data_IF_185832376274
#
_entry.id   IF_185832376274
#
_cell.length_a   1.000
_cell.length_b   1.000
_cell.length_c   1.000
_cell.angle_alpha   90.00
_cell.angle_beta   90.00
_cell.angle_gamma   90.00
#
_symmetry.space_group_name_H-M   'P 1'
#
loop_
_entity.id
_entity.type
_entity.pdbx_description
1 polymer ?
#
# COMPACT_ATOMS: atom_id res chain seq x y z
N UNK A 1 18.21 6.29 -8.10
CA UNK A 1 16.75 5.48 -8.30
C UNK A 1 16.77 3.75 -7.31
N UNK A 2 17.95 3.86 -7.69
CA UNK A 2 18.41 1.98 -6.64
C UNK A 2 18.74 2.79 -5.71
N UNK A 3 17.31 2.65 -4.74
CA UNK A 3 18.02 2.59 -3.05
C UNK A 3 17.84 1.06 -2.77
N UNK A 4 18.47 0.70 -2.24
CA UNK A 4 18.02 -1.08 -2.15
C UNK A 4 17.55 -1.05 -0.58
N UNK A 5 17.53 -0.09 -0.16
CA UNK A 5 16.29 0.36 0.89
C UNK A 5 15.11 0.41 0.66
N UNK A 6 14.97 1.17 -0.61
CA UNK A 6 13.31 1.96 -1.21
C UNK A 6 12.88 0.63 -1.16
N UNK A 7 11.38 0.95 -1.44
CA UNK A 7 10.61 0.29 -2.25
C UNK A 7 10.83 0.27 -3.93
N UNK A 8 10.44 -1.23 -4.31
CA UNK A 8 10.70 -1.42 -5.73
C UNK A 8 9.51 -0.15 -6.67
N UNK A 9 10.10 1.08 -7.30
CA UNK A 9 9.04 1.54 -8.43
C UNK A 9 7.62 0.60 -8.86
N UNK A 10 7.37 -0.94 -8.95
CA UNK A 10 6.99 -1.51 -9.45
C UNK A 10 5.64 -1.51 -8.36
N UNK A 11 5.74 -1.83 -7.30
CA UNK A 11 4.62 -1.82 -6.00
C UNK A 11 3.51 -0.75 -6.04
N UNK A 12 4.82 0.71 -6.20
CA UNK A 12 3.83 2.27 -6.12
C UNK A 12 3.12 1.76 -7.59
N UNK A 13 3.74 1.65 -8.37
CA UNK A 13 2.58 1.55 -10.40
C UNK A 13 1.61 0.43 -9.74
N UNK A 14 1.89 -0.79 -9.62
CA UNK A 14 0.16 -1.49 -8.96
C UNK A 14 -0.20 -1.12 -7.88
N UNK A 15 -0.09 -0.53 -7.16
CA UNK A 15 -1.44 0.46 -6.01
C UNK A 15 -2.11 1.48 -6.54
N UNK A 16 -0.94 2.32 -7.69
CA UNK A 16 -1.71 3.60 -8.05
C UNK A 16 -3.01 2.88 -8.85
N UNK A 17 -2.10 1.63 -10.17
CA UNK A 17 -3.33 0.70 -10.90
C UNK A 17 -4.76 0.18 -9.89
N UNK A 18 -4.21 -0.24 -8.77
CA UNK A 18 -5.35 -0.95 -7.87
C UNK A 18 -6.39 0.61 -7.61
N UNK A 19 -5.96 1.62 -7.14
CA UNK A 19 -6.62 2.83 -6.95
C UNK A 19 -7.32 3.42 -8.09
N UNK A 20 -7.06 3.15 -8.93
CA UNK A 20 -7.63 3.72 -10.21
C UNK A 20 -8.60 2.55 -10.89
N UNK A 21 -8.56 1.43 -10.36
CA UNK A 21 -9.69 -0.06 -11.22
C UNK A 21 -10.02 -0.44 -10.41
N UNK A 22 -10.37 -0.39 -9.13
CA UNK A 22 -11.16 -1.05 -7.86
C UNK A 22 -12.63 0.02 -7.80
N UNK A 23 -13.58 -0.28 -7.30
CA UNK A 23 -14.66 0.73 -7.26
C UNK A 23 -14.85 1.28 -6.38
N UNK A 24 -15.25 2.62 -6.29
CA UNK A 24 -14.91 3.77 -5.52
C UNK A 24 -14.92 3.42 -4.15
N UNK A 25 -16.05 2.68 -3.80
CA UNK A 25 -16.45 2.66 -2.48
C UNK A 25 -16.03 1.48 -1.72
N UNK A 26 -14.57 0.84 -2.41
CA UNK A 26 -13.45 -0.15 -1.62
C UNK A 26 -12.22 1.00 -1.55
N UNK A 27 -12.26 2.03 -2.09
CA UNK A 27 -10.99 2.88 -2.30
C UNK A 27 -10.94 3.62 -2.02
N UNK A 28 -12.20 4.34 -1.66
CA UNK A 28 -12.42 5.63 -1.16
C UNK A 28 -11.96 5.86 0.51
N UNK A 29 -10.79 7.28 0.40
CA UNK A 29 -10.47 7.57 2.05
C UNK A 29 -9.11 6.74 2.06
N UNK A 30 -8.92 5.81 1.09
CA UNK A 30 -7.22 5.32 1.21
C UNK A 30 -6.18 6.15 1.21
N UNK A 31 -5.46 6.46 2.47
CA UNK A 31 -4.42 7.18 1.72
C UNK A 31 -2.88 5.79 2.02
N UNK A 32 -1.53 5.89 0.54
CA UNK A 32 -1.30 4.70 0.56
C UNK A 32 0.16 4.32 0.94
N UNK A 33 -0.44 3.06 1.58
CA UNK A 33 1.03 2.77 1.57
C UNK A 33 0.81 1.59 1.02
N UNK A 34 1.93 1.40 -0.12
CA UNK A 34 1.98 0.39 -1.20
C UNK A 34 1.70 -1.01 -1.07
N UNK A 35 2.38 -1.88 -0.41
CA UNK A 35 2.26 -3.04 0.13
C UNK A 35 1.12 -3.57 0.52
N UNK A 36 0.85 -2.27 1.40
CA UNK A 36 -0.35 -2.80 2.68
C UNK A 36 -1.60 -3.06 1.50
N UNK A 37 -1.94 -2.00 0.89
CA UNK A 37 -3.28 -2.28 0.20
C UNK A 37 -2.96 -3.22 -0.95
N UNK A 38 -2.38 -3.83 -1.54
CA UNK A 38 -1.65 -4.80 -2.46
C UNK A 38 -1.88 -6.07 -1.76
N UNK A 39 -1.92 -6.17 -0.48
CA UNK A 39 -2.10 -7.49 0.10
C UNK A 39 -3.31 -8.18 0.51
N UNK A 40 -3.68 -6.55 0.94
CA UNK A 40 -5.56 -6.51 1.07
C UNK A 40 -6.10 -7.19 0.16
N UNK A 41 -5.77 -6.65 -0.92
CA UNK A 41 -6.29 -7.05 -2.19
C UNK A 41 -6.47 -8.15 -2.73
N UNK A 42 -4.91 -8.80 -2.13
CA UNK A 42 -4.19 -9.82 -2.68
C UNK A 42 -3.59 -10.03 -3.84
N UNK A 43 -3.41 -8.97 -4.30
CA UNK A 43 -2.61 -8.59 -5.74
C UNK A 43 -0.53 -9.17 -5.10
N UNK A 44 -0.55 -9.09 -3.99
CA UNK A 44 0.77 -9.73 -3.52
C UNK A 44 0.68 -10.92 -2.02
N UNK A 45 1.72 -11.69 -2.31
CA UNK A 45 1.54 -12.35 -0.73
C UNK A 45 1.91 -12.02 0.33
N UNK A 46 3.47 -11.50 -0.22
CA UNK A 46 3.73 -11.00 1.05
C UNK A 46 4.12 -9.49 1.15
N UNK A 47 4.03 -8.46 2.18
CA UNK A 47 3.61 -7.09 2.71
C UNK A 47 4.39 -7.00 3.93
N UNK A 48 5.87 -5.69 3.37
CA UNK A 48 6.03 -5.09 4.55
C UNK A 48 6.43 -3.60 4.88
N UNK A 49 7.45 -3.54 6.15
CA UNK A 49 6.52 -1.43 6.20
C UNK A 49 5.66 -0.93 6.85
N UNK A 50 4.95 -0.11 6.88
CA UNK A 50 4.38 0.86 7.76
C UNK A 50 2.73 0.27 7.10
N UNK A 51 2.23 0.41 8.07
CA UNK A 51 0.42 -0.49 8.13
C UNK A 51 0.51 -1.69 8.13
N UNK A 52 1.85 -2.87 8.11
CA UNK A 52 2.22 -4.03 8.15
C UNK A 52 2.48 -4.55 8.83
N UNK A 53 3.42 -3.85 9.27
CA UNK A 53 4.12 -4.64 10.62
C UNK A 53 3.93 -3.98 12.05
N UNK A 54 3.71 -4.71 12.83
CA UNK A 54 2.70 -4.43 14.36
C UNK A 54 3.83 -2.91 15.00
N UNK A 55 4.72 -3.03 14.64
CA UNK A 55 5.43 -1.83 15.33
C UNK A 55 5.38 -0.73 14.18
N UNK A 56 5.39 -0.77 13.03
CA UNK A 56 4.71 0.55 12.33
C UNK A 56 3.46 0.82 11.89
N UNK A 57 2.43 1.11 12.61
CA UNK A 57 1.44 0.78 12.18
C UNK A 57 0.52 2.67 11.16
N UNK A 58 1.39 3.50 11.39
CA UNK A 58 1.31 5.01 10.61
C UNK A 58 1.04 5.57 11.64
N UNK A 59 0.64 7.37 11.55
CA UNK A 59 -0.40 7.61 11.94
C UNK A 59 -1.37 9.17 11.35
N UNK A 60 -2.07 9.37 12.26
CA UNK A 60 -3.00 10.18 11.46
C UNK A 60 -4.25 9.77 10.33
N UNK A 61 -4.14 10.55 9.50
CA UNK A 61 -4.69 10.15 8.65
C UNK A 61 -4.80 8.87 7.99
N UNK A 62 -3.67 7.97 7.97
CA UNK A 62 -3.60 6.60 7.89
C UNK A 62 -3.92 5.34 8.50
N UNK A 63 -5.01 6.53 9.64
CA UNK A 63 -5.28 4.94 10.89
C UNK A 63 -6.90 5.57 10.78
N UNK A 64 -7.70 6.81 9.96
CA UNK A 64 -8.95 6.48 10.03
C UNK A 64 -9.78 6.07 9.15
#
# INVERSE_FOLDING_TARGET
>A
MDDPRGEHPELMAKAALLLATEPLDKVTGRVTYSQQILKEFGWVNEAKGTGVDQDRVGSGYSQV
#
